data_IF_035598712625
#
_entry.id   IF_035598712625
#
_cell.length_a   1.000
_cell.length_b   1.000
_cell.length_c   1.000
_cell.angle_alpha   90.00
_cell.angle_beta   90.00
_cell.angle_gamma   90.00
#
_symmetry.space_group_name_H-M   'P 1'
#
loop_
_entity.id
_entity.type
_entity.pdbx_description
1 polymer ?
#
# COMPACT_ATOMS: atom_id res chain seq x y z
N UNK A 1 -3.68 18.68 -2.88
CA UNK A 1 -4.21 17.67 -3.42
C UNK A 1 -4.63 17.34 -2.06
N UNK A 2 -5.38 16.79 -1.44
CA UNK A 2 -6.18 16.25 -0.22
C UNK A 2 -5.13 15.82 0.76
N UNK A 3 -3.71 15.29 0.02
CA UNK A 3 -2.63 14.35 1.14
C UNK A 3 -1.69 15.51 1.59
N UNK A 4 -1.98 16.98 0.76
CA UNK A 4 -0.81 17.73 0.86
C UNK A 4 -1.15 18.40 2.51
N UNK A 5 0.06 18.85 3.13
CA UNK A 5 0.69 18.77 4.50
C UNK A 5 0.03 18.04 5.33
N UNK A 6 -0.27 16.60 5.12
CA UNK A 6 -0.26 15.29 6.48
C UNK A 6 0.70 15.12 7.39
N UNK A 7 0.81 14.90 8.23
CA UNK A 7 1.84 14.28 8.95
C UNK A 7 2.50 13.10 8.32
N UNK A 8 1.17 11.87 8.00
CA UNK A 8 1.49 10.94 7.31
C UNK A 8 0.62 10.23 6.83
N UNK A 9 0.80 9.27 6.25
CA UNK A 9 -0.41 8.23 5.25
C UNK A 9 -0.08 6.87 5.40
N UNK A 10 -1.06 5.66 5.33
CA UNK A 10 -1.11 5.10 5.29
C UNK A 10 -0.93 4.32 3.72
N UNK A 11 -0.07 3.14 3.54
CA UNK A 11 0.04 2.98 1.46
C UNK A 11 -0.07 1.86 1.77
N UNK A 12 -0.29 0.96 0.69
CA UNK A 12 -0.58 -0.35 0.41
C UNK A 12 -0.66 -0.75 -0.91
N UNK A 13 -0.30 -1.56 -1.74
CA UNK A 13 -0.35 -1.82 -3.25
C UNK A 13 -1.06 -3.55 -3.27
N UNK A 14 -1.67 -4.27 -4.39
CA UNK A 14 -2.32 -5.03 -4.55
C UNK A 14 -1.27 -4.98 -6.36
N UNK A 15 -0.59 -6.61 -6.92
CA UNK A 15 -0.34 -6.48 -7.99
C UNK A 15 -0.89 -8.04 -8.14
N UNK A 16 -0.35 -7.85 -9.32
CA UNK A 16 -0.73 -9.49 -10.54
C UNK A 16 0.21 -10.63 -10.46
N UNK A 17 1.30 -10.49 -9.80
CA UNK A 17 2.60 -11.46 -9.83
C UNK A 17 2.52 -12.41 -10.36
N UNK A 18 1.00 -13.23 -9.70
CA UNK A 18 0.69 -14.97 -10.25
C UNK A 18 0.39 -15.31 -11.35
N UNK A 19 -0.50 -13.91 -12.22
CA UNK A 19 -0.77 -14.36 -13.53
C UNK A 19 -0.14 -13.86 -14.51
N UNK A 20 0.94 -13.13 -14.20
CA UNK A 20 1.67 -12.52 -15.41
C UNK A 20 3.29 -12.17 -15.42
N UNK A 21 4.00 -12.58 -16.30
CA UNK A 21 5.41 -12.83 -16.16
C UNK A 21 6.32 -11.30 -15.84
N UNK A 22 5.39 -9.86 -16.45
CA UNK A 22 6.10 -9.08 -16.14
C UNK A 22 4.81 -8.16 -15.00
N UNK A 23 5.54 -8.25 -13.64
CA UNK A 23 4.17 -8.09 -12.87
C UNK A 23 3.75 -6.33 -12.60
N UNK A 24 2.46 -5.69 -12.91
CA UNK A 24 2.07 -4.75 -12.29
C UNK A 24 1.42 -4.17 -11.26
N UNK A 25 1.14 -3.18 -10.67
CA UNK A 25 0.51 -2.53 -9.73
C UNK A 25 -1.13 -2.59 -10.28
N UNK A 26 -1.35 -2.84 -9.51
CA UNK A 26 -3.31 -3.33 -10.04
C UNK A 26 -4.31 -2.33 -8.91
N UNK A 27 -3.90 -2.23 -8.32
CA UNK A 27 -4.38 -1.51 -7.18
C UNK A 27 -3.37 -0.76 -6.31
N UNK A 28 -3.62 0.42 -6.11
CA UNK A 28 -3.13 1.63 -5.01
C UNK A 28 -4.06 2.39 -4.02
N UNK A 29 -3.51 1.72 -2.34
CA UNK A 29 -4.38 2.46 -1.38
C UNK A 29 -3.26 2.98 -0.55
N UNK A 30 -4.40 4.43 -0.25
CA UNK A 30 -3.94 5.53 0.37
C UNK A 30 -4.91 5.55 2.07
N UNK A 31 -3.93 5.40 2.82
CA UNK A 31 -5.22 5.83 3.89
C UNK A 31 -4.77 7.05 5.01
N UNK A 32 -5.51 8.10 5.22
CA UNK A 32 -5.61 9.47 6.18
C UNK A 32 -6.17 9.21 7.26
N UNK A 33 -6.32 9.89 8.19
CA UNK A 33 -6.77 10.03 9.33
C UNK A 33 -8.28 10.42 9.24
N UNK A 34 -8.93 10.88 7.78
CA UNK A 34 -10.06 11.04 7.64
C UNK A 34 -10.86 10.54 6.06
N UNK A 35 -9.81 9.71 5.33
CA UNK A 35 -10.16 9.32 3.96
C UNK A 35 -9.69 8.32 3.67
N UNK A 36 -10.02 7.18 2.81
CA UNK A 36 -9.24 6.27 2.05
C UNK A 36 -9.62 6.50 0.68
N UNK A 37 -8.51 6.11 -0.12
CA UNK A 37 -8.86 6.21 -1.42
C UNK A 37 -7.90 5.45 -2.15
N UNK A 38 -8.95 4.66 -3.08
CA UNK A 38 -8.48 3.42 -3.58
C UNK A 38 -8.48 3.78 -5.04
N UNK A 39 -7.20 3.71 -5.93
CA UNK A 39 -6.92 4.47 -6.87
C UNK A 39 -6.67 3.14 -7.81
N UNK A 40 -7.16 3.08 -8.78
CA UNK A 40 -6.90 2.07 -10.16
C UNK A 40 -5.70 2.40 -11.00
N UNK A 41 -4.40 2.46 -10.96
CA UNK A 41 -3.31 2.26 -11.61
C UNK A 41 -3.97 1.92 -13.26
N UNK A 42 -4.65 1.16 -13.74
CA UNK A 42 -4.64 0.69 -14.85
C UNK A 42 -5.82 1.29 -15.85
N UNK A 43 -6.69 2.29 -14.87
CA UNK A 43 -7.70 3.51 -15.96
C UNK A 43 -6.89 4.74 -15.60
N UNK A 44 -6.32 4.82 -14.58
CA UNK A 44 -5.87 6.24 -14.15
C UNK A 44 -4.41 5.87 -15.09
N UNK A 45 -4.37 7.32 -15.70
CA UNK A 45 -2.94 7.43 -17.21
C UNK A 45 -1.83 7.98 -16.36
N UNK A 46 -2.27 9.24 -15.25
CA UNK A 46 -1.56 9.78 -14.67
C UNK A 46 -1.18 9.82 -13.06
N UNK A 47 -0.07 9.41 -12.77
CA UNK A 47 -0.32 9.31 -11.00
C UNK A 47 1.05 10.39 -10.85
N UNK A 48 1.78 10.42 -11.65
CA UNK A 48 2.77 12.24 -11.26
C UNK A 48 2.40 12.85 -9.85
N UNK A 49 1.37 13.22 -10.16
CA UNK A 49 0.73 14.11 -8.95
C UNK A 49 0.97 13.32 -7.19
N UNK A 50 0.92 12.31 -7.49
CA UNK A 50 1.51 11.50 -6.42
C UNK A 50 3.10 11.81 -5.63
N UNK A 51 3.47 11.64 -6.58
CA UNK A 51 5.68 11.79 -6.38
C UNK A 51 5.99 13.16 -5.19
N UNK A 52 5.27 14.24 -5.54
CA UNK A 52 5.58 15.32 -4.57
C UNK A 52 5.46 14.56 -3.00
N UNK A 53 4.29 14.65 -2.54
CA UNK A 53 3.83 13.73 -1.31
C UNK A 53 4.95 12.32 -0.84
N UNK A 54 5.03 11.82 -1.84
CA UNK A 54 5.80 10.23 -1.30
C UNK A 54 7.49 11.00 -1.35
N UNK A 55 7.49 11.74 -1.92
CA UNK A 55 8.80 12.47 -2.18
C UNK A 55 9.30 13.81 -1.15
N UNK A 56 8.27 14.25 -0.31
CA UNK A 56 8.26 14.85 0.84
C UNK A 56 8.89 14.39 2.33
N UNK A 57 9.99 14.58 2.87
CA UNK A 57 10.47 13.95 4.08
C UNK A 57 9.33 14.14 5.37
N UNK A 58 8.95 15.36 4.66
CA UNK A 58 7.81 16.11 5.79
C UNK A 58 6.78 15.30 6.86
N UNK A 59 6.16 14.59 5.56
CA UNK A 59 4.95 13.26 5.52
C UNK A 59 5.62 11.46 5.57
N UNK A 60 5.71 11.49 6.90
CA UNK A 60 5.69 9.81 7.23
C UNK A 60 4.86 8.76 6.01
N UNK A 61 5.52 8.11 5.46
CA UNK A 61 4.64 6.66 4.02
C UNK A 61 4.48 5.43 5.01
N UNK A 62 3.75 5.45 5.78
CA UNK A 62 3.34 3.65 6.47
C UNK A 62 3.46 2.59 6.02
N UNK A 63 4.12 2.03 5.24
CA UNK A 63 3.84 1.07 4.82
C UNK A 63 3.79 -0.46 5.96
N UNK A 64 3.48 -1.55 5.79
CA UNK A 64 3.62 -2.76 5.73
C UNK A 64 4.15 -3.92 5.02
N UNK A 65 5.86 -4.13 5.36
CA UNK A 65 6.69 -5.41 4.70
C UNK A 65 7.15 -4.56 3.18
N UNK A 66 7.01 -3.06 3.15
CA UNK A 66 7.08 -2.77 1.87
C UNK A 66 8.28 -2.87 1.09
N UNK A 67 9.32 -4.20 0.58
CA UNK A 67 10.27 -4.33 -0.12
C UNK A 67 9.81 -4.54 -1.27
N UNK A 68 8.82 -4.98 -1.77
CA UNK A 68 8.46 -5.07 -3.23
C UNK A 68 7.90 -4.18 -3.36
N UNK A 69 6.48 -3.04 -2.81
CA UNK A 69 5.76 -1.67 -2.82
C UNK A 69 6.83 -0.88 -3.05
N UNK A 70 7.73 -0.69 -2.48
CA UNK A 70 8.85 0.53 -2.66
C UNK A 70 9.58 0.27 -4.32
N UNK A 71 9.58 -0.66 -4.77
CA UNK A 71 10.23 -1.27 -5.81
C UNK A 71 9.19 -1.50 -7.06
N UNK A 72 8.04 -1.19 -6.99
CA UNK A 72 6.84 -1.22 -7.68
C UNK A 72 6.67 0.26 -8.06
N UNK A 73 6.74 1.01 -7.11
CA UNK A 73 6.29 2.18 -7.09
C UNK A 73 7.27 3.08 -8.05
N UNK A 74 8.37 2.75 -8.08
CA UNK A 74 9.50 3.46 -8.58
C UNK A 74 9.46 2.89 -10.07
N UNK A 75 9.64 1.41 -10.17
CA UNK A 75 9.37 1.05 -12.16
C UNK A 75 8.33 0.78 -12.42
N UNK A 76 7.22 1.65 -12.07
CA UNK A 76 5.80 1.67 -12.61
C UNK A 76 5.56 2.84 -13.09
N UNK A 77 5.79 3.74 -12.05
CA UNK A 77 5.41 5.28 -11.70
C UNK A 77 6.42 6.30 -11.71
N UNK A 78 8.12 5.83 -11.64
CA UNK A 78 8.70 6.27 -11.31
C UNK A 78 8.77 7.36 -9.74
N UNK A 79 7.81 6.83 -8.72
CA UNK A 79 7.31 7.48 -7.56
C UNK A 79 8.59 6.77 -6.91
N UNK A 80 9.28 8.01 -6.00
CA UNK A 80 10.42 7.77 -4.75
C UNK A 80 9.72 8.02 -3.89
N UNK A 81 10.15 7.00 -2.73
CA UNK A 81 9.43 7.44 -1.42
C UNK A 81 10.73 7.60 -0.14
N UNK A 82 10.44 8.80 0.30
CA UNK A 82 11.02 9.44 1.35
C UNK A 82 10.65 9.60 2.95
N UNK A 83 11.05 9.06 3.81
CA UNK A 83 10.26 9.14 5.34
C UNK A 83 9.37 8.15 5.19
N UNK A 84 9.94 6.72 4.84
CA UNK A 84 9.66 5.65 5.24
C UNK A 84 8.93 5.15 6.55
N UNK A 85 8.10 4.67 7.15
CA UNK A 85 8.08 3.76 8.27
C UNK A 85 7.31 2.46 7.84
N UNK A 86 8.44 1.48 8.03
CA UNK A 86 7.73 -0.54 7.74
C UNK A 86 7.25 -1.08 9.54
N UNK A 87 5.87 -1.18 9.33
CA UNK A 87 4.94 -1.37 10.64
C UNK A 87 5.55 -2.75 10.79
N UNK A 88 6.19 -3.59 9.78
CA UNK A 88 6.43 -4.95 10.11
C UNK A 88 8.08 -4.92 10.65
N UNK A 89 8.54 -4.14 9.74
CA UNK A 89 10.18 -4.12 10.37
C UNK A 89 9.99 -3.49 12.00
N UNK A 90 9.12 -2.63 12.52
CA UNK A 90 8.91 -2.02 13.84
C UNK A 90 8.61 -3.70 14.80
N UNK A 91 7.45 -4.34 14.45
CA UNK A 91 7.19 -5.18 14.90
C UNK A 91 8.44 -6.45 15.43
N UNK A 92 9.29 -6.33 14.31
CA UNK A 92 10.28 -6.92 14.44
C UNK A 92 11.90 -6.96 15.79
N UNK A 93 11.25 -5.58 15.32
CA UNK A 93 12.63 -4.71 16.53
C UNK A 93 12.09 -4.84 17.90
N UNK A 94 10.22 -4.86 17.66
CA UNK A 94 9.69 -4.76 18.77
C UNK A 94 9.67 -6.09 20.05
N UNK A 95 10.31 -7.94 19.13
CA UNK A 95 10.53 -9.07 19.70
C UNK A 95 9.45 -9.72 19.22
N UNK A 96 8.03 -9.73 18.35
CA UNK A 96 7.01 -9.64 18.26
C UNK A 96 7.44 -10.90 17.31
N UNK A 97 6.45 -12.11 18.11
CA UNK A 97 6.28 -13.57 16.99
C UNK A 97 5.99 -13.20 15.68
N UNK A 98 4.76 -12.90 15.79
CA UNK A 98 3.72 -12.82 14.89
C UNK A 98 4.29 -11.62 13.95
N UNK A 99 4.71 -11.42 12.78
CA UNK A 99 4.94 -10.04 12.34
C UNK A 99 4.15 -9.68 11.04
N UNK A 100 3.04 -10.54 10.18
CA UNK A 100 1.79 -10.18 9.21
C UNK A 100 1.43 -9.25 9.90
N UNK A 101 0.58 -8.31 9.03
CA UNK A 101 -0.51 -7.47 9.10
C UNK A 101 -1.25 -8.12 9.72
N UNK A 102 -2.26 -9.00 9.42
CA UNK A 102 -3.54 -9.96 9.95
C UNK A 102 -3.05 -10.24 11.29
N UNK A 103 -2.29 -10.67 12.08
CA UNK A 103 -1.78 -10.83 12.87
C UNK A 103 -1.75 -9.54 13.72
N UNK A 104 -0.88 -8.50 13.55
CA UNK A 104 -1.03 -7.39 14.48
C UNK A 104 -2.21 -6.55 14.41
N UNK A 105 -3.00 -6.74 13.02
CA UNK A 105 -4.49 -5.81 13.07
C UNK A 105 -4.97 -7.21 14.55
N UNK A 106 -5.09 -7.70 14.22
CA UNK A 106 -5.99 -8.71 15.86
C UNK A 106 -5.22 -8.74 16.52
N UNK A 107 -3.94 -8.47 16.99
CA UNK A 107 -3.04 -8.64 18.13
C UNK A 107 -3.64 -7.35 19.26
N UNK A 108 -3.49 -6.08 17.89
CA UNK A 108 -3.58 -4.31 18.32
C UNK A 108 -4.78 -3.80 18.27
N UNK A 109 -5.89 -4.09 17.51
CA UNK A 109 -7.18 -3.78 17.36
C UNK A 109 -8.52 -5.02 17.52
N UNK A 110 -8.29 -5.97 17.35
CA UNK A 110 -9.19 -6.84 17.67
C UNK A 110 -9.72 -6.61 16.26
N UNK A 111 -9.12 -6.59 15.11
CA UNK A 111 -9.53 -7.15 13.86
C UNK A 111 -9.52 -8.26 12.95
N UNK A 112 -10.30 -8.84 12.71
CA UNK A 112 -10.05 -10.29 11.69
C UNK A 112 -9.83 -9.52 10.30
N UNK A 113 -8.59 -10.04 9.91
CA UNK A 113 -8.61 -9.65 8.58
C UNK A 113 -8.72 -10.89 7.54
N UNK A 114 -9.91 -10.87 6.79
CA UNK A 114 -10.01 -11.89 6.08
C UNK A 114 -9.28 -11.97 4.34
N UNK A 115 -8.51 -12.87 4.91
CA UNK A 115 -6.87 -13.22 3.80
C UNK A 115 -7.79 -13.93 1.65
N UNK A 116 -8.63 -14.18 1.73
CA UNK A 116 -9.53 -14.76 0.80
C UNK A 116 -9.42 -14.25 -0.73
N UNK A 117 -8.83 -13.03 -0.60
CA UNK A 117 -8.22 -12.10 -1.78
C UNK A 117 -7.51 -11.88 -1.81
N UNK A 118 -5.67 -12.22 -1.62
CA UNK A 118 -4.93 -11.87 -1.91
C UNK A 118 -3.93 -12.13 -2.46
N UNK A 119 -4.40 -13.51 -3.19
CA UNK A 119 -4.36 -14.09 -4.64
C UNK A 119 -4.85 -14.09 -5.72
N UNK A 120 -6.08 -13.08 -5.32
CA UNK A 120 -6.81 -12.69 -6.74
C UNK A 120 -5.93 -12.06 -7.69
N UNK A 121 -6.68 -12.38 -9.17
CA UNK A 121 -6.45 -11.49 -10.03
C UNK A 121 -6.73 -10.45 -10.09
N UNK A 122 -6.18 -9.35 -9.79
CA UNK A 122 -6.05 -8.26 -8.98
C UNK A 122 -6.08 -7.12 -10.90
N UNK A 123 -5.99 -7.75 -11.78
CA UNK A 123 -6.36 -7.12 -13.22
C UNK A 123 -7.51 -6.74 -13.63
N UNK A 124 -8.26 -7.60 -13.16
CA UNK A 124 -9.93 -7.85 -13.86
C UNK A 124 -10.60 -6.45 -13.42
N UNK A 125 -11.25 -6.23 -14.18
CA UNK A 125 -12.07 -5.08 -14.37
C UNK A 125 -13.77 -5.43 -14.72
N UNK A 126 -14.81 -4.82 -13.78
CA UNK A 126 -14.76 -4.02 -12.58
C UNK A 126 -14.18 -5.22 -11.42
N UNK A 127 -13.33 -4.25 -10.63
CA UNK A 127 -13.26 -4.84 -9.04
C UNK A 127 -14.98 -5.30 -8.29
N UNK A 128 -15.53 -6.58 -7.77
CA UNK A 128 -15.81 -6.70 -7.06
C UNK A 128 -15.98 -6.12 -5.43
N UNK A 129 -17.28 -5.61 -5.48
CA UNK A 129 -17.61 -5.04 -4.37
C UNK A 129 -17.02 -5.67 -2.82
N UNK A 130 -16.66 -6.87 -3.00
CA UNK A 130 -15.79 -7.68 -1.84
C UNK A 130 -14.41 -7.15 -1.73
N UNK A 131 -13.33 -7.00 -2.82
CA UNK A 131 -12.18 -6.50 -3.04
C UNK A 131 -12.19 -5.31 -3.13
N UNK A 132 -13.42 -4.02 -2.63
CA UNK A 132 -12.89 -2.64 -2.69
C UNK A 132 -12.93 -2.91 -0.62
#
# INVERSE_FOLDING_TARGET
MELEGLPEIGVDLEGDSMFHYQEKVCLFQISTPSSNFVIDPLTVKDLSPLAPVFADKKVRKIFHGADYDIRSLYRDFAIQVRSLFDTQIAARFLGMKETGLASLLQENFGVISDKRYQKKDWSRRPLPAPML
#
